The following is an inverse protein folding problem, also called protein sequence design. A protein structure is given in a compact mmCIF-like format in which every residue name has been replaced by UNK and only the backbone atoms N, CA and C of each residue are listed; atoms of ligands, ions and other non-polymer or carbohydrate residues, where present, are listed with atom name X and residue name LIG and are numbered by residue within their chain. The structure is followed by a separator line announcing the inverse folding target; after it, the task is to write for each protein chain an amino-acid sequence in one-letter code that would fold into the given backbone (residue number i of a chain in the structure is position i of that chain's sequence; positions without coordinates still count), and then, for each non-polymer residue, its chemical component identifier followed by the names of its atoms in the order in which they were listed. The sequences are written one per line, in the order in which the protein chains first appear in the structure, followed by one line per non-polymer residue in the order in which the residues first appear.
data_IF_693170827681
#
_entry.id   IF_693170827681
#
_cell.length_a   1.000
_cell.length_b   1.000
_cell.length_c   1.000
_cell.angle_alpha   90.00
_cell.angle_beta   90.00
_cell.angle_gamma   90.00
#
_symmetry.space_group_name_H-M   'P 1'
#
loop_
_entity.id
_entity.type
_entity.pdbx_description
1 polymer ?
#
# COMPACT_ATOMS: atom_id res chain seq x y z
N UNK A 1 39.71 -64.95 -31.35
CA UNK A 1 40.56 -65.65 -30.76
C UNK A 1 39.59 -65.43 -29.50
N UNK A 2 39.49 -66.58 -28.64
CA UNK A 2 38.62 -66.92 -27.40
C UNK A 2 39.23 -66.66 -26.23
N UNK A 3 39.24 -66.39 -25.32
CA UNK A 3 39.80 -66.70 -24.06
C UNK A 3 38.42 -66.50 -22.68
N UNK A 4 37.94 -67.64 -22.01
CA UNK A 4 37.24 -68.09 -21.23
C UNK A 4 37.98 -67.88 -20.17
N UNK A 5 37.71 -66.95 -19.32
CA UNK A 5 37.91 -66.88 -18.04
C UNK A 5 36.76 -67.56 -16.92
N UNK A 6 36.78 -68.37 -16.20
CA UNK A 6 35.96 -68.79 -15.03
C UNK A 6 35.95 -68.21 -13.99
N UNK A 7 34.28 -68.37 -13.04
CA UNK A 7 34.65 -67.10 -11.91
C UNK A 7 34.49 -68.54 -10.47
N UNK A 8 35.69 -67.65 -9.73
CA UNK A 8 35.73 -68.42 -8.42
C UNK A 8 34.32 -68.33 -7.32
N UNK A 9 34.66 -69.50 -7.10
CA UNK A 9 33.14 -69.18 -6.01
C UNK A 9 33.85 -69.75 -4.87
N UNK A 10 33.62 -68.15 -3.75
CA UNK A 10 33.88 -67.96 -2.45
C UNK A 10 32.76 -69.07 -1.21
N UNK A 11 32.68 -69.80 -1.13
CA UNK A 11 32.24 -70.48 0.23
C UNK A 11 32.78 -70.17 1.13
N UNK A 12 31.47 -69.25 2.18
CA UNK A 12 31.80 -68.76 3.49
C UNK A 12 30.89 -70.03 4.32
N UNK A 13 31.32 -70.53 5.09
CA UNK A 13 31.06 -70.91 6.33
C UNK A 13 31.03 -70.35 8.15
N UNK A 14 29.65 -70.35 7.63
CA UNK A 14 29.19 -69.45 8.99
C UNK A 14 29.08 -70.25 10.06
N UNK A 15 29.92 -70.31 11.30
CA UNK A 15 29.49 -71.03 12.94
C UNK A 15 28.95 -70.27 12.99
N UNK A 16 27.74 -70.73 14.00
CA UNK A 16 26.35 -70.86 14.66
C UNK A 16 27.35 -69.99 16.35
N UNK A 17 27.16 -68.85 16.51
CA UNK A 17 27.29 -68.12 18.08
C UNK A 17 26.27 -68.10 18.87
N UNK A 18 26.23 -68.80 20.27
CA UNK A 18 25.19 -69.06 20.78
C UNK A 18 24.62 -67.37 21.38
N UNK A 19 23.39 -67.41 21.07
CA UNK A 19 22.25 -66.40 21.58
C UNK A 19 22.42 -66.64 23.40
N UNK A 20 23.18 -65.58 24.08
CA UNK A 20 22.69 -65.05 25.48
C UNK A 20 21.45 -64.56 25.48
N UNK A 21 20.34 -64.79 26.01
CA UNK A 21 19.22 -63.80 26.05
C UNK A 21 19.28 -62.87 26.90
N UNK A 22 19.42 -61.78 26.50
CA UNK A 22 19.17 -60.79 27.97
C UNK A 22 17.98 -59.85 27.49
N UNK A 23 17.56 -59.83 29.35
CA UNK A 23 16.07 -59.22 29.35
C UNK A 23 15.59 -58.22 28.71
N UNK A 24 14.88 -57.90 27.98
CA UNK A 24 14.51 -56.92 27.42
C UNK A 24 13.92 -55.44 28.48
N UNK A 25 14.71 -54.51 28.61
CA UNK A 25 13.69 -53.59 29.74
C UNK A 25 13.19 -52.76 28.62
N UNK A 26 11.82 -51.98 28.85
CA UNK A 26 11.37 -51.28 27.87
C UNK A 26 11.58 -49.84 28.32
N UNK A 27 12.26 -49.55 27.50
CA UNK A 27 12.93 -47.85 26.89
C UNK A 27 11.26 -47.28 26.82
N UNK A 28 10.87 -46.69 27.50
CA UNK A 28 10.09 -45.90 27.05
C UNK A 28 10.35 -44.96 26.53
N UNK A 29 9.77 -44.85 24.92
CA UNK A 29 10.48 -43.73 23.95
C UNK A 29 9.80 -42.25 24.33
N UNK A 30 10.11 -41.53 24.82
CA UNK A 30 9.40 -40.69 25.11
C UNK A 30 9.31 -39.28 23.82
N UNK A 31 8.68 -39.60 23.10
CA UNK A 31 8.29 -38.94 21.64
C UNK A 31 8.03 -37.45 22.04
N UNK A 32 9.08 -36.87 22.16
CA UNK A 32 9.00 -35.13 22.27
C UNK A 32 8.83 -34.69 20.58
N UNK A 33 7.46 -34.70 20.89
CA UNK A 33 6.53 -33.66 19.77
C UNK A 33 6.84 -32.36 19.82
N UNK A 34 8.19 -32.08 19.65
CA UNK A 34 8.91 -30.82 19.07
C UNK A 34 7.52 -30.12 18.23
N UNK A 35 6.33 -29.47 18.12
CA UNK A 35 5.69 -28.94 17.75
C UNK A 35 6.36 -27.53 17.54
N UNK A 36 6.87 -27.91 15.91
CA UNK A 36 7.48 -26.50 15.11
C UNK A 36 6.56 -25.46 14.95
N UNK A 37 5.90 -24.91 15.89
CA UNK A 37 5.02 -23.79 15.98
C UNK A 37 5.70 -22.87 14.48
N UNK A 38 5.26 -23.26 13.26
CA UNK A 38 5.71 -22.00 12.00
C UNK A 38 4.65 -20.98 12.86
N UNK A 39 5.70 -19.90 12.76
CA UNK A 39 4.83 -18.33 12.69
C UNK A 39 3.84 -18.86 11.44
N UNK A 40 2.42 -18.84 12.36
CA UNK A 40 1.09 -18.30 10.97
C UNK A 40 1.13 -17.36 10.55
N UNK A 41 2.04 -17.44 9.27
CA UNK A 41 1.96 -16.07 8.98
C UNK A 41 0.87 -15.58 8.20
N UNK A 42 0.37 -14.56 8.95
CA UNK A 42 -0.49 -13.59 8.94
C UNK A 42 -1.36 -13.49 7.46
N UNK A 43 -2.16 -14.52 7.02
CA UNK A 43 -2.64 -14.45 5.65
C UNK A 43 -3.65 -13.31 5.48
N UNK A 44 -3.27 -12.37 4.58
CA UNK A 44 -4.06 -11.64 3.78
C UNK A 44 -5.44 -11.77 3.98
N UNK A 45 -6.57 -11.27 4.26
CA UNK A 45 -7.94 -11.47 4.49
C UNK A 45 -8.82 -11.83 3.30
N UNK A 46 -9.44 -12.51 2.90
CA UNK A 46 -10.48 -13.32 1.76
C UNK A 46 -11.28 -11.29 1.64
N UNK A 47 -11.65 -10.85 0.61
CA UNK A 47 -12.41 -9.95 0.32
C UNK A 47 -14.00 -9.93 0.52
N UNK A 48 -14.55 -9.42 1.53
CA UNK A 48 -16.09 -9.73 2.12
C UNK A 48 -16.93 -8.88 1.24
N UNK A 49 -18.42 -8.63 1.85
CA UNK A 49 -19.28 -7.49 0.91
C UNK A 49 -19.81 -6.73 2.11
N UNK A 50 -19.12 -6.91 3.65
CA UNK A 50 -19.27 -5.76 4.19
C UNK A 50 -18.72 -4.31 4.65
N UNK A 51 -19.39 -3.35 4.35
CA UNK A 51 -18.69 -1.66 4.56
C UNK A 51 -17.49 -1.78 5.32
N UNK A 52 -16.44 -1.41 5.08
CA UNK A 52 -15.42 -0.97 6.29
C UNK A 52 -16.65 -0.13 7.25
N UNK A 53 -15.80 -0.42 8.92
CA UNK A 53 -16.96 0.35 9.70
C UNK A 53 -16.06 1.54 10.38
N UNK A 54 -16.67 2.99 9.74
CA UNK A 54 -16.73 3.90 9.61
C UNK A 54 -15.76 5.14 8.79
N UNK A 55 -15.16 5.90 8.77
CA UNK A 55 -14.51 6.26 7.57
C UNK A 55 -12.90 6.91 7.99
N UNK A 56 -12.46 6.17 7.07
CA UNK A 56 -10.69 6.62 7.22
C UNK A 56 -10.26 7.96 6.77
N UNK A 57 -9.51 9.07 7.71
CA UNK A 57 -9.84 10.37 7.43
C UNK A 57 -8.12 10.30 7.01
N UNK A 58 -7.71 10.41 5.74
CA UNK A 58 -6.40 10.66 5.15
C UNK A 58 -5.87 12.03 4.91
N UNK A 59 -5.23 12.56 5.29
CA UNK A 59 -4.27 13.78 5.09
C UNK A 59 -2.87 13.68 4.73
N UNK A 60 -3.04 14.65 3.93
CA UNK A 60 -1.85 14.24 2.72
C UNK A 60 -1.57 15.73 3.00
N UNK A 61 0.33 16.19 3.14
CA UNK A 61 0.89 17.35 3.12
C UNK A 61 2.09 17.44 1.75
N UNK A 62 1.30 18.21 0.89
CA UNK A 62 2.21 18.07 -0.48
C UNK A 62 3.02 19.53 -0.35
N UNK A 63 3.20 20.25 0.85
CA UNK A 63 3.95 22.02 1.07
C UNK A 63 5.31 21.89 0.83
N UNK A 64 6.33 20.69 1.22
CA UNK A 64 7.50 20.99 1.07
C UNK A 64 8.36 20.19 -0.16
N UNK A 65 7.60 21.26 -1.66
CA UNK A 65 8.75 21.09 -2.56
C UNK A 65 9.87 21.15 -2.44
N UNK A 66 10.63 21.54 -1.94
CA UNK A 66 11.90 21.52 -1.89
C UNK A 66 13.08 19.81 -1.58
N UNK A 67 11.81 18.71 -0.76
CA UNK A 67 11.71 17.69 -0.58
C UNK A 67 11.56 16.30 -1.29
N UNK A 68 10.63 17.00 -2.24
CA UNK A 68 9.72 16.29 -3.42
C UNK A 68 9.60 15.13 -2.34
N UNK A 69 8.50 15.06 -1.18
CA UNK A 69 8.00 14.12 -0.49
C UNK A 69 6.68 14.67 -0.29
N UNK A 70 5.78 13.64 -0.79
CA UNK A 70 4.44 13.97 0.38
C UNK A 70 4.30 13.28 1.83
N UNK A 71 3.78 13.92 2.81
CA UNK A 71 3.61 13.52 4.23
C UNK A 71 2.54 13.02 4.36
N UNK A 72 1.96 11.68 4.85
CA UNK A 72 0.54 11.23 5.05
C UNK A 72 0.78 11.31 6.16
N UNK A 73 -0.67 11.02 7.10
CA UNK A 73 -1.13 10.90 8.05
C UNK A 73 -2.67 10.01 7.50
N UNK A 74 -2.55 9.18 7.99
CA UNK A 74 -3.89 8.20 8.15
C UNK A 74 -4.40 7.82 9.51
N UNK A 75 -6.07 8.18 9.78
CA UNK A 75 -6.31 7.43 10.93
C UNK A 75 -7.64 6.76 10.37
N UNK A 76 -7.87 5.31 10.78
CA UNK A 76 -9.41 4.54 10.87
C UNK A 76 -9.41 3.97 11.83
N UNK A 77 -10.75 3.66 12.27
CA UNK A 77 -11.58 3.03 13.45
C UNK A 77 -11.11 1.65 13.02
N UNK A 78 -10.29 1.02 14.47
CA UNK A 78 -10.40 -0.25 14.39
C UNK A 78 -10.41 -1.32 15.82
N UNK A 79 -10.40 -2.10 15.83
CA UNK A 79 -10.62 -3.01 16.66
C UNK A 79 -9.68 -4.14 17.07
N UNK A 80 -9.73 -4.53 18.42
CA UNK A 80 -8.44 -5.15 18.91
C UNK A 80 -8.29 -6.99 18.16
N UNK A 81 -6.91 -6.60 17.72
CA UNK A 81 -6.70 -7.69 17.26
C UNK A 81 -5.95 -7.65 15.89
N UNK A 82 -5.79 -8.77 15.04
CA UNK A 82 -4.72 -9.00 13.91
C UNK A 82 -5.51 -8.15 12.79
N UNK A 83 -4.63 -7.03 12.64
CA UNK A 83 -5.25 -6.09 11.33
C UNK A 83 -3.92 -6.07 10.07
N UNK A 84 -4.54 -6.28 8.55
CA UNK A 84 -3.96 -6.03 7.43
C UNK A 84 -4.08 -5.04 6.85
N UNK A 85 -3.34 -4.09 6.42
CA UNK A 85 -3.35 -2.98 5.57
C UNK A 85 -2.67 -3.36 4.29
N UNK A 86 -3.29 -2.66 3.03
CA UNK A 86 -2.69 -3.11 1.48
C UNK A 86 -2.53 -1.50 1.02
N UNK A 87 -1.35 -1.21 0.80
CA UNK A 87 -0.77 -0.68 -0.18
C UNK A 87 -1.63 -1.09 -1.72
N UNK A 88 -2.11 -0.08 -2.39
CA UNK A 88 -2.85 -0.15 -3.79
C UNK A 88 -1.52 -0.86 -4.48
N UNK A 89 -2.26 -1.56 -5.57
CA UNK A 89 -1.29 -2.61 -6.94
C UNK A 89 -1.74 -2.07 -7.85
N UNK A 90 -3.29 -1.82 -8.11
CA UNK A 90 -3.73 -1.31 -9.22
C UNK A 90 -4.03 0.15 -9.25
N UNK A 91 -3.97 0.92 -10.43
CA UNK A 91 -4.29 2.24 -10.73
C UNK A 91 -5.36 2.10 -11.65
N UNK A 92 -5.94 3.33 -11.56
CA UNK A 92 -7.40 2.89 -13.03
C UNK A 92 -6.12 3.53 -14.14
N UNK A 93 -6.80 2.55 -15.04
CA UNK A 93 -6.30 2.62 -16.68
C UNK A 93 -5.13 1.85 -16.27
N UNK A 94 -4.67 1.16 -15.48
CA UNK A 94 -3.45 0.43 -15.35
C UNK A 94 -3.93 -0.93 -15.80
N UNK A 95 -3.14 -1.67 -16.55
CA UNK A 95 -3.62 -3.17 -17.13
C UNK A 95 -2.84 -4.17 -16.29
N UNK A 96 -2.46 -3.81 -15.08
CA UNK A 96 -1.25 -5.00 -14.31
C UNK A 96 -1.01 -4.09 -12.86
N UNK A 97 -0.55 -4.35 -11.47
CA UNK A 97 -0.56 -4.75 -10.42
C UNK A 97 1.03 -3.90 -10.69
N UNK A 98 1.18 -2.58 -11.05
CA UNK A 98 2.09 -2.18 -11.45
C UNK A 98 2.76 -1.08 -10.48
N UNK A 99 1.98 -0.57 -9.31
CA UNK A 99 2.29 0.53 -8.55
C UNK A 99 3.74 0.49 -7.91
N UNK A 100 4.46 1.22 -8.06
CA UNK A 100 5.90 1.07 -7.25
C UNK A 100 5.87 1.11 -5.54
N UNK A 101 6.42 0.08 -5.38
CA UNK A 101 6.06 0.13 -3.48
C UNK A 101 7.34 0.75 -3.42
N UNK A 102 8.74 1.06 -3.94
CA UNK A 102 9.98 1.54 -3.68
C UNK A 102 9.92 2.76 -3.07
N UNK A 103 8.63 3.67 -3.61
CA UNK A 103 8.38 5.03 -3.38
C UNK A 103 7.62 5.21 -2.04
N UNK A 104 6.65 3.90 -1.66
CA UNK A 104 6.94 4.19 0.01
C UNK A 104 7.79 3.78 0.91
N UNK A 105 7.89 5.29 1.91
CA UNK A 105 8.38 4.98 2.99
C UNK A 105 8.64 5.97 4.14
N UNK A 106 9.19 4.99 5.42
CA UNK A 106 8.83 5.93 6.92
C UNK A 106 7.71 5.40 7.47
N UNK A 107 7.23 3.97 7.07
CA UNK A 107 5.96 3.60 7.89
C UNK A 107 6.13 3.51 9.26
N UNK A 108 4.99 4.09 10.06
CA UNK A 108 4.73 3.72 11.25
C UNK A 108 3.63 3.29 11.68
N UNK A 109 2.80 2.51 12.81
CA UNK A 109 2.06 2.50 13.15
C UNK A 109 1.83 2.72 14.58
N UNK A 110 0.73 3.30 14.83
CA UNK A 110 0.14 3.51 16.66
C UNK A 110 -0.89 3.55 16.89
N UNK A 111 -1.56 3.52 17.83
CA UNK A 111 -2.79 3.75 18.52
C UNK A 111 -3.18 3.74 20.20
N UNK A 112 -3.64 4.81 20.26
CA UNK A 112 -3.59 5.95 21.47
C UNK A 112 -2.30 6.45 21.93
N UNK A 113 -1.80 6.51 20.91
CA UNK A 113 -0.45 7.56 20.82
C UNK A 113 0.58 6.75 21.23
N UNK A 114 0.72 5.19 21.21
CA UNK A 114 1.62 4.58 21.17
C UNK A 114 2.60 3.96 20.16
N UNK A 115 3.27 3.64 19.78
CA UNK A 115 3.86 2.90 18.86
C UNK A 115 3.54 1.53 18.37
N UNK A 116 3.34 0.93 17.12
CA UNK A 116 3.51 -0.46 17.19
C UNK A 116 4.24 -1.01 16.00
N UNK A 117 4.56 -2.66 16.49
CA UNK A 117 5.24 -3.28 15.29
C UNK A 117 4.51 -3.38 14.58
N UNK A 118 4.99 -3.76 13.14
CA UNK A 118 4.22 -4.40 12.54
C UNK A 118 5.61 -5.36 10.97
N UNK A 119 4.86 -6.10 10.44
CA UNK A 119 5.56 -6.87 9.38
C UNK A 119 4.64 -6.85 8.14
N UNK A 120 5.82 -7.04 6.87
CA UNK A 120 5.58 -6.89 5.96
C UNK A 120 5.15 -8.43 5.77
N UNK A 121 4.07 -8.26 4.88
CA UNK A 121 4.06 -9.98 4.26
C UNK A 121 4.83 -10.31 3.37
N UNK A 122 5.59 -11.85 3.15
CA UNK A 122 6.89 -11.89 2.80
C UNK A 122 6.29 -12.11 1.42
N UNK A 123 5.32 -13.01 0.86
CA UNK A 123 4.52 -13.05 -0.55
C UNK A 123 3.64 -11.87 -1.39
N UNK A 124 2.76 -10.95 -0.37
CA UNK A 124 2.48 -10.08 -0.43
C UNK A 124 2.47 -8.86 -0.49
N UNK A 125 3.74 -8.55 -0.94
CA UNK A 125 5.27 -7.31 -0.26
C UNK A 125 3.94 -5.95 -0.30
N UNK A 126 2.75 -6.03 -0.81
CA UNK A 126 2.43 -4.63 -0.64
C UNK A 126 0.91 -4.79 0.64
N UNK A 127 1.37 -6.04 1.64
CA UNK A 127 0.72 -6.10 2.41
C UNK A 127 1.54 -5.53 4.18
N UNK A 128 0.88 -5.42 5.26
CA UNK A 128 1.07 -4.85 6.27
C UNK A 128 0.60 -5.46 7.15
N UNK A 129 1.01 -6.30 8.23
CA UNK A 129 0.28 -6.56 9.21
C UNK A 129 0.79 -6.06 10.54
N UNK A 130 -0.46 -5.59 11.31
CA UNK A 130 -0.26 -5.05 12.45
C UNK A 130 -0.83 -5.96 13.65
N UNK A 131 -1.05 -5.42 15.20
CA UNK A 131 -1.60 -6.12 15.87
C UNK A 131 -2.10 -5.03 16.89
N UNK A 132 -3.10 -4.48 16.20
CA UNK A 132 -4.04 -3.19 17.35
C UNK A 132 -4.34 -3.96 18.66
N UNK A 133 -3.63 -3.02 19.87
CA UNK A 133 -4.05 -3.63 21.14
C UNK A 133 -5.72 -3.45 21.40
N UNK A 134 -5.63 -4.29 23.00
CA UNK A 134 -6.83 -4.01 23.67
C UNK A 134 -7.05 -2.59 24.13
N UNK A 135 -8.51 -2.63 23.76
CA UNK A 135 -9.04 -1.29 24.02
C UNK A 135 -8.72 -0.34 22.97
N UNK A 136 -8.12 -0.72 21.99
CA UNK A 136 -8.11 0.90 21.39
C UNK A 136 -8.76 0.63 20.35
N UNK A 137 -9.44 1.79 19.48
CA UNK A 137 -10.66 1.87 18.99
C UNK A 137 -10.37 2.58 17.50
N UNK A 138 -8.95 3.04 17.14
CA UNK A 138 -7.84 3.75 16.14
C UNK A 138 -6.90 3.11 15.97
N UNK A 139 -6.25 2.83 14.60
CA UNK A 139 -4.97 2.82 13.94
C UNK A 139 -4.92 4.10 13.37
N UNK A 140 -3.80 4.71 13.45
CA UNK A 140 -3.12 5.62 12.88
C UNK A 140 -2.01 5.11 12.34
N UNK A 141 -1.94 5.61 10.92
CA UNK A 141 -0.80 5.30 9.92
C UNK A 141 0.52 6.72 10.07
N UNK A 142 1.54 6.86 9.84
CA UNK A 142 2.17 7.73 9.43
C UNK A 142 3.02 7.63 8.15
N UNK A 143 3.70 7.85 7.18
CA UNK A 143 4.60 7.32 6.03
C UNK A 143 4.29 8.34 5.17
N UNK A 144 5.65 8.04 4.34
CA UNK A 144 6.05 9.32 2.98
C UNK A 144 5.44 8.42 1.75
N UNK A 145 5.71 9.28 0.90
CA UNK A 145 5.60 8.93 -0.68
C UNK A 145 6.85 9.80 -1.31
N UNK A 146 7.60 9.54 -1.64
CA UNK A 146 8.85 10.24 -2.49
C UNK A 146 8.39 9.68 -3.66
N UNK A 147 8.47 11.49 -4.27
CA UNK A 147 8.10 11.27 -5.72
C UNK A 147 9.45 11.15 -6.70
N UNK A 148 9.32 10.46 -7.50
CA UNK A 148 10.71 10.13 -8.67
C UNK A 148 10.94 11.61 -8.90
N UNK A 149 12.61 11.57 -8.96
CA UNK A 149 13.31 12.73 -9.69
C UNK A 149 13.96 12.35 -10.91
N UNK A 150 13.83 11.59 -11.24
CA UNK A 150 14.00 11.32 -12.83
C UNK A 150 12.90 10.25 -13.05
N UNK A 151 12.99 10.38 -14.71
CA UNK A 151 11.75 9.83 -15.85
C UNK A 151 11.89 8.27 -15.54
N UNK A 152 13.26 7.83 -15.62
CA UNK A 152 13.55 6.58 -15.26
C UNK A 152 13.27 5.92 -14.17
N UNK A 153 13.15 6.28 -12.99
CA UNK A 153 12.23 6.32 -11.63
C UNK A 153 10.61 6.02 -11.50
N UNK A 154 9.97 6.88 -12.69
CA UNK A 154 8.40 6.53 -12.61
C UNK A 154 8.32 8.21 -12.97
N UNK A 155 6.85 8.07 -12.96
CA UNK A 155 6.40 9.78 -13.31
C UNK A 155 6.58 10.56 -11.76
N UNK A 156 7.26 11.94 -12.31
CA UNK A 156 7.60 12.93 -11.82
C UNK A 156 6.50 13.99 -11.05
N UNK A 157 5.74 13.97 -9.86
CA UNK A 157 4.58 13.77 -9.51
C UNK A 157 4.81 15.80 -8.62
N UNK A 158 5.77 15.93 -8.08
CA UNK A 158 6.25 17.05 -7.57
C UNK A 158 7.16 17.67 -7.96
N UNK A 159 7.26 18.85 -8.46
CA UNK A 159 8.26 20.62 -8.58
C UNK A 159 7.91 21.58 -7.61
N UNK A 160 8.82 22.30 -8.25
CA UNK A 160 8.82 23.71 -7.72
C UNK A 160 7.50 24.69 -8.08
N UNK A 161 6.81 23.73 -9.06
CA UNK A 161 6.36 24.91 -9.67
C UNK A 161 4.49 24.04 -9.70
N UNK A 162 4.97 22.51 -10.14
CA UNK A 162 3.76 21.85 -10.88
C UNK A 162 3.75 20.47 -9.26
N UNK A 163 2.75 20.00 -9.03
CA UNK A 163 2.13 18.95 -8.59
C UNK A 163 1.21 18.07 -8.68
N UNK A 164 1.23 16.46 -8.67
CA UNK A 164 0.36 15.55 -9.24
C UNK A 164 0.08 14.57 -7.96
N UNK A 165 -1.38 14.52 -7.54
CA UNK A 165 -1.55 13.59 -5.89
C UNK A 165 -2.51 12.52 -6.89
N UNK A 166 -1.76 11.53 -6.88
CA UNK A 166 -2.18 10.13 -7.41
C UNK A 166 -2.75 9.69 -5.86
N UNK A 167 -4.13 9.44 -5.68
CA UNK A 167 -4.56 8.74 -4.37
C UNK A 167 -4.02 7.80 -3.82
N UNK A 168 -3.78 6.87 -5.06
CA UNK A 168 -3.29 5.30 -4.98
C UNK A 168 -2.05 5.30 -4.28
N UNK A 169 -0.92 6.35 -4.78
CA UNK A 169 0.37 6.60 -4.15
C UNK A 169 0.33 7.04 -2.86
N UNK A 170 -0.41 7.47 -2.48
CA UNK A 170 -0.65 7.80 -0.90
C UNK A 170 -1.87 7.69 0.18
N UNK A 171 -2.63 6.62 -0.36
CA UNK A 171 -3.25 5.72 0.30
C UNK A 171 -3.06 4.52 0.89
N UNK A 172 -3.43 4.08 2.59
CA UNK A 172 -3.24 3.11 2.45
C UNK A 172 -4.80 2.63 2.80
N UNK A 173 -5.46 1.05 3.23
CA UNK A 173 -6.62 0.72 3.70
C UNK A 173 -6.35 -0.71 3.39
N UNK A 174 -7.66 -1.01 4.74
CA UNK A 174 -7.59 -2.07 5.07
C UNK A 174 -8.34 -3.44 4.50
N UNK A 175 -7.49 -4.59 4.48
CA UNK A 175 -8.01 -5.98 3.78
C UNK A 175 -9.12 -6.38 4.40
N UNK A 176 -9.48 -7.27 3.50
CA UNK A 176 -10.71 -7.93 3.65
C UNK A 176 -11.86 -6.95 3.13
N UNK A 177 -11.93 -5.70 2.50
CA UNK A 177 -12.95 -5.00 2.07
C UNK A 177 -13.11 -4.61 0.93
N UNK A 178 -13.58 -4.65 -0.40
CA UNK A 178 -14.14 -3.76 -1.18
C UNK A 178 -13.95 -2.35 -0.92
N UNK A 179 -13.21 -1.80 -2.11
CA UNK A 179 -12.52 -0.66 -2.65
C UNK A 179 -14.11 0.28 -2.21
N UNK A 180 -14.80 0.01 -3.37
CA UNK A 180 -16.38 0.54 -3.26
C UNK A 180 -17.08 0.61 -1.54
N UNK A 181 -16.08 0.25 -0.80
CA UNK A 181 -17.08 -0.21 0.62
C UNK A 181 -16.41 0.52 1.60
N UNK A 182 -15.27 1.20 1.42
CA UNK A 182 -14.02 1.75 2.23
C UNK A 182 -14.56 3.49 1.99
N UNK A 183 -15.26 3.91 2.95
CA UNK A 183 -15.14 5.57 2.71
C UNK A 183 -13.76 6.19 3.57
N UNK A 184 -13.51 7.31 2.85
CA UNK A 184 -11.84 8.19 3.06
C UNK A 184 -12.41 9.38 2.73
N UNK A 185 -11.98 9.86 3.75
CA UNK A 185 -12.40 11.69 3.58
C UNK A 185 -10.48 12.27 3.52
N UNK A 186 -10.35 12.62 2.50
CA UNK A 186 -9.34 12.93 2.53
C UNK A 186 -8.91 14.49 2.43
N UNK A 187 -7.70 14.83 3.03
CA UNK A 187 -7.26 16.71 3.54
C UNK A 187 -6.38 16.72 2.80
N UNK A 188 -6.08 17.50 1.77
CA UNK A 188 -4.95 17.93 1.54
C UNK A 188 -3.91 19.23 1.67
N UNK A 189 -2.91 19.69 2.28
CA UNK A 189 -1.95 20.68 2.08
C UNK A 189 -1.44 20.85 0.98
N UNK A 190 -1.57 21.88 0.67
CA UNK A 190 -1.07 22.31 -0.69
C UNK A 190 0.21 23.38 -0.15
N UNK A 191 0.83 24.13 -1.09
CA UNK A 191 2.41 25.27 -0.83
C UNK A 191 1.36 26.51 -0.91
N UNK A 192 1.76 27.43 -0.01
CA UNK A 192 0.44 28.38 0.31
C UNK A 192 0.66 29.24 -1.44
N UNK A 193 -0.66 29.90 -1.50
CA UNK A 193 -1.29 30.46 -3.01
C UNK A 193 -1.70 29.64 -3.70
N UNK A 194 -1.47 28.10 -3.67
CA UNK A 194 -1.15 27.41 -4.94
C UNK A 194 -2.79 26.95 -5.54
N UNK A 195 -3.23 27.19 -6.67
CA UNK A 195 -4.58 26.41 -7.42
C UNK A 195 -4.61 25.15 -7.54
N UNK A 196 -5.53 24.53 -7.44
CA UNK A 196 -5.68 23.05 -7.83
C UNK A 196 -7.17 22.84 -8.54
N UNK A 197 -6.89 21.68 -9.34
CA UNK A 197 -8.36 20.99 -9.80
C UNK A 197 -8.23 19.59 -9.56
N UNK A 198 -9.68 19.02 -9.35
CA UNK A 198 -9.72 17.60 -9.15
C UNK A 198 -11.28 17.35 -9.22
N UNK A 199 -11.66 16.13 -9.56
CA UNK A 199 -13.16 15.96 -9.57
C UNK A 199 -13.83 15.84 -8.38
N UNK A 200 -12.99 16.16 -7.37
CA UNK A 200 -13.56 15.37 -6.03
C UNK A 200 -14.12 16.89 -5.20
N UNK A 201 -15.09 16.88 -4.78
CA UNK A 201 -15.71 18.03 -4.00
C UNK A 201 -15.24 18.04 -2.75
N UNK A 202 -14.98 19.82 -3.31
CA UNK A 202 -14.03 20.50 -1.79
C UNK A 202 -15.35 20.62 -0.85
N UNK A 203 -15.65 20.12 0.82
CA UNK A 203 -16.39 20.15 1.96
C UNK A 203 -15.39 21.58 2.05
N UNK A 204 -14.70 22.02 2.44
CA UNK A 204 -13.52 23.29 2.96
C UNK A 204 -12.34 23.43 2.70
N UNK A 205 -12.11 24.60 2.66
CA UNK A 205 -10.86 24.99 2.43
C UNK A 205 -10.99 26.15 3.32
N UNK A 206 -9.25 25.70 4.22
CA UNK A 206 -8.89 27.02 5.02
C UNK A 206 -7.65 26.88 5.16
N UNK A 207 -7.10 28.53 4.61
CA UNK A 207 -5.47 29.07 3.56
C UNK A 207 -4.94 27.80 2.74
N UNK A 208 -4.04 26.93 3.04
CA UNK A 208 -3.38 26.40 2.50
C UNK A 208 -4.27 24.30 1.90
N UNK A 209 -4.84 24.23 3.37
CA UNK A 209 -5.83 22.97 3.89
C UNK A 209 -6.55 22.86 2.76
N UNK A 210 -6.68 22.25 2.35
CA UNK A 210 -8.10 21.53 1.29
C UNK A 210 -8.63 20.21 2.11
N UNK A 211 -9.98 20.39 2.43
CA UNK A 211 -11.07 19.12 2.75
C UNK A 211 -12.02 18.75 1.98
N UNK A 212 -11.95 17.63 1.42
CA UNK A 212 -13.15 17.38 0.55
C UNK A 212 -13.88 16.19 1.27
N UNK A 213 -15.05 16.20 0.25
CA UNK A 213 -16.25 15.60 0.86
C UNK A 213 -15.46 13.99 1.01
N UNK A 214 -15.90 13.12 1.95
CA UNK A 214 -16.00 11.79 2.21
C UNK A 214 -16.43 11.32 0.69
N UNK A 215 -15.67 10.58 0.13
CA UNK A 215 -15.50 9.63 -1.06
C UNK A 215 -15.51 8.09 -0.82
N UNK A 216 -16.05 7.16 -1.33
CA UNK A 216 -15.65 5.64 -1.49
C UNK A 216 -13.87 5.70 -2.13
N UNK A 217 -13.04 4.37 -2.01
CA UNK A 217 -12.02 4.28 -2.40
C UNK A 217 -11.76 4.69 -3.46
N UNK A 218 -12.46 3.57 -4.21
CA UNK A 218 -12.32 3.50 -6.03
C UNK A 218 -12.76 5.06 -6.29
N UNK A 219 -13.63 5.47 -6.00
CA UNK A 219 -14.06 7.24 -6.22
C UNK A 219 -12.35 7.98 -6.41
N UNK A 220 -11.61 7.83 -4.99
CA UNK A 220 -10.91 8.72 -4.36
C UNK A 220 -10.04 8.34 -5.63
N UNK A 221 -9.69 7.21 -5.95
CA UNK A 221 -8.38 6.75 -6.53
C UNK A 221 -8.24 6.75 -7.90
N UNK A 222 -9.99 7.10 -8.50
CA UNK A 222 -10.20 7.57 -9.83
C UNK A 222 -9.97 9.13 -9.96
N UNK A 223 -9.63 9.78 -9.31
CA UNK A 223 -9.98 11.49 -8.97
C UNK A 223 -8.77 12.07 -8.57
N UNK A 224 -7.64 11.83 -9.87
CA UNK A 224 -6.29 12.34 -9.47
C UNK A 224 -6.66 14.30 -9.40
N UNK A 225 -5.43 14.32 -8.21
CA UNK A 225 -5.62 16.11 -8.55
C UNK A 225 -3.98 16.48 -8.96
N UNK A 226 -4.25 17.92 -9.71
CA UNK A 226 -3.53 18.70 -10.63
C UNK A 226 -3.11 20.17 -9.45
N UNK A 227 -1.64 20.33 -9.06
CA UNK A 227 -2.01 22.16 -8.71
C UNK A 227 -0.54 22.14 -8.92
N UNK A 228 -1.17 23.69 -8.70
CA UNK A 228 0.22 24.47 -9.58
C UNK A 228 0.13 26.22 -8.40
N UNK A 229 1.55 26.52 -9.00
CA UNK A 229 2.05 28.31 -8.84
C UNK A 229 0.95 29.04 -9.92
N UNK A 230 1.13 28.60 -11.11
CA UNK A 230 0.79 28.86 -12.24
C UNK A 230 -0.42 28.24 -12.47
N UNK A 231 -1.51 28.93 -12.61
CA UNK A 231 -2.79 27.82 -13.07
C UNK A 231 -3.67 28.89 -14.15
N UNK A 232 -4.61 28.01 -14.40
CA UNK A 232 -5.49 28.37 -15.60
C UNK A 232 -7.17 27.83 -15.42
N UNK A 233 -8.12 28.39 -15.22
CA UNK A 233 -9.25 28.01 -15.54
C UNK A 233 -10.12 28.31 -16.43
N UNK A 234 -10.19 27.44 -17.88
CA UNK A 234 -11.09 27.77 -19.25
C UNK A 234 -12.71 27.21 -19.04
N UNK A 235 -13.96 27.74 -18.89
CA UNK A 235 -15.02 27.26 -19.10
C UNK A 235 -15.09 26.99 -20.53
N UNK A 236 -14.87 25.98 -20.86
CA UNK A 236 -15.14 25.22 -22.76
C UNK A 236 -16.63 25.19 -22.98
N UNK A 237 -17.54 25.32 -21.99
CA UNK A 237 -18.95 25.63 -22.69
C UNK A 237 -20.06 26.26 -22.09
N UNK A 238 -19.78 27.75 -21.36
CA UNK A 238 -19.94 28.58 -20.96
C UNK A 238 -21.84 29.00 -21.07
N UNK A 239 -22.69 28.76 -20.08
CA UNK A 239 -24.25 28.65 -19.71
C UNK A 239 -24.79 27.37 -20.33
N UNK A 240 -23.53 26.59 -20.40
CA UNK A 240 -24.12 24.54 -20.25
C UNK A 240 -24.62 24.71 -18.68
N UNK A 241 -25.61 23.29 -18.72
CA UNK A 241 -26.00 22.96 -17.37
C UNK A 241 -25.08 22.67 -16.65
N UNK A 242 -24.16 21.83 -17.76
CA UNK A 242 -23.56 21.15 -16.47
C UNK A 242 -22.02 21.75 -17.19
N UNK A 243 -20.99 22.23 -16.29
CA UNK A 243 -20.21 23.01 -16.71
C UNK A 243 -19.25 22.42 -17.09
N UNK A 244 -17.84 22.54 -18.40
CA UNK A 244 -17.20 21.95 -18.47
C UNK A 244 -15.95 22.43 -18.27
N UNK A 245 -15.18 22.46 -17.64
CA UNK A 245 -13.83 23.35 -17.34
C UNK A 245 -12.11 22.55 -17.75
N UNK A 246 -11.89 23.42 -18.44
CA UNK A 246 -10.27 22.78 -18.71
C UNK A 246 -9.19 23.57 -17.90
N UNK A 247 -8.27 22.87 -17.01
CA UNK A 247 -7.83 23.54 -15.66
C UNK A 247 -6.21 23.24 -16.44
N UNK A 248 -5.36 23.92 -16.43
CA UNK A 248 -4.11 24.19 -16.73
C UNK A 248 -3.09 24.75 -15.57
N UNK A 249 -2.20 23.96 -15.71
CA UNK A 249 -1.12 23.84 -14.51
C UNK A 249 0.18 23.57 -15.67
N UNK A 250 1.27 24.60 -15.34
CA UNK A 250 2.72 24.98 -15.84
C UNK A 250 3.79 25.26 -14.90
N UNK A 251 5.31 25.18 -15.22
CA UNK A 251 5.73 25.17 -14.65
C UNK A 251 6.38 27.17 -14.65
N UNK A 252 5.64 27.81 -15.54
CA UNK A 252 5.78 29.14 -16.19
C UNK A 252 4.57 29.75 -16.83
N UNK A 253 4.42 31.23 -16.38
CA UNK A 253 2.91 31.60 -16.67
C UNK A 253 2.74 31.95 -18.19
N UNK A 254 3.59 31.62 -19.04
CA UNK A 254 4.05 31.57 -20.27
C UNK A 254 2.78 30.79 -20.78
N UNK A 255 3.71 29.54 -20.24
CA UNK A 255 3.02 28.18 -20.90
C UNK A 255 1.63 28.11 -20.11
N UNK A 256 0.69 29.20 -20.06
CA UNK A 256 -0.85 29.26 -19.64
C UNK A 256 -1.50 29.53 -20.77
N UNK A 257 -0.82 30.31 -21.59
CA UNK A 257 -1.72 30.82 -22.86
C UNK A 257 -1.77 29.56 -23.96
N UNK A 258 -2.86 29.14 -24.09
CA UNK A 258 -3.09 28.27 -24.60
C UNK A 258 -3.51 28.69 -26.73
N UNK A 259 -3.34 28.37 -27.11
CA UNK A 259 -3.54 28.86 -28.70
C UNK A 259 -5.18 28.77 -28.70
N UNK A 260 -5.83 29.76 -29.37
CA UNK A 260 -7.44 29.47 -29.60
C UNK A 260 -7.61 28.44 -30.64
N UNK A 261 -6.98 28.11 -31.38
CA UNK A 261 -6.91 26.97 -32.24
C UNK A 261 -6.83 26.17 -32.18
N UNK A 262 -6.53 25.23 -30.42
CA UNK A 262 -5.90 24.11 -29.81
C UNK A 262 -7.21 23.83 -28.79
N UNK A 263 -7.92 24.91 -28.55
CA UNK A 263 -8.62 24.36 -27.54
C UNK A 263 -10.62 24.35 -28.75
#
# INVERSE_FOLDING_TARGET
ATLAGSPLAFRFTMTPFPFLARAARPVTALAFALALALPASAQVPAVGNDPYPGTIALHVDASNLSQQIFSMRLSMPARPGPMTLLYPQWAPGNHGPNIPLTQLAGLKFSAGGKPLEWTRDPVQVHAFHVTVPEGATELVAEYQFLSPLDTSQGRITMTDDILGVQWQSVALYPAGYQARRITVQPTLRLPAGWQFASSLAVEARTGDEVRFKPHDLDTLVDSPLFAGRYFKRIDLAPGAKQPVMLNVVADNPENLEAKPDQI
#
